data_IF_911204422691
#
_entry.id   IF_911204422691
#
_cell.length_a   1.000
_cell.length_b   1.000
_cell.length_c   1.000
_cell.angle_alpha   90.00
_cell.angle_beta   90.00
_cell.angle_gamma   90.00
#
_symmetry.space_group_name_H-M   'P 1'
#
loop_
_entity.id
_entity.type
_entity.pdbx_description
1 polymer ?
#
# COMPACT_ATOMS: atom_id res chain seq x y z
N UNK A 1 -58.88 -12.36 -21.24
CA UNK A 1 -58.75 -12.80 -22.48
C UNK A 1 -57.36 -12.67 -23.41
N UNK A 2 -56.97 -13.75 -24.04
CA UNK A 2 -55.63 -13.88 -24.54
C UNK A 2 -54.50 -12.64 -24.91
N UNK A 3 -53.45 -12.94 -24.50
CA UNK A 3 -53.06 -13.96 -25.15
C UNK A 3 -51.63 -13.38 -26.62
N UNK A 4 -50.79 -13.22 -26.50
CA UNK A 4 -49.37 -13.88 -27.28
C UNK A 4 -48.05 -13.14 -27.33
N UNK A 5 -47.59 -14.05 -27.47
CA UNK A 5 -45.59 -13.48 -27.73
C UNK A 5 -45.28 -14.49 -29.08
N UNK A 6 -44.27 -13.65 -29.24
CA UNK A 6 -43.48 -13.23 -30.37
C UNK A 6 -42.85 -14.79 -30.49
N UNK A 7 -42.88 -15.12 -31.84
CA UNK A 7 -41.74 -16.52 -32.99
C UNK A 7 -40.40 -16.25 -33.75
N UNK A 8 -39.45 -17.10 -33.68
CA UNK A 8 -38.77 -17.54 -34.83
C UNK A 8 -37.62 -17.04 -35.53
N UNK A 9 -36.39 -17.23 -35.76
CA UNK A 9 -36.53 -18.72 -35.76
C UNK A 9 -34.82 -18.72 -36.60
N UNK A 10 -34.26 -20.22 -36.85
CA UNK A 10 -32.98 -20.45 -37.92
C UNK A 10 -31.94 -21.50 -36.94
N UNK A 11 -32.50 -23.02 -37.22
CA UNK A 11 -32.52 -24.04 -38.30
C UNK A 11 -31.41 -24.68 -38.00
N UNK A 12 -31.16 -25.90 -38.35
CA UNK A 12 -30.14 -26.28 -39.14
C UNK A 12 -30.93 -28.02 -39.26
N UNK A 13 -30.65 -28.83 -40.24
CA UNK A 13 -30.90 -30.02 -40.87
C UNK A 13 -30.09 -31.49 -40.14
N UNK A 14 -30.93 -32.41 -40.04
CA UNK A 14 -30.76 -34.10 -39.80
C UNK A 14 -30.16 -34.14 -41.28
N UNK A 15 -29.13 -35.62 -41.31
CA UNK A 15 -29.13 -36.56 -41.93
C UNK A 15 -28.45 -38.05 -40.84
N UNK A 16 -29.24 -38.94 -41.06
CA UNK A 16 -28.93 -40.44 -40.41
C UNK A 16 -28.75 -41.48 -41.68
N UNK A 17 -28.02 -42.35 -40.78
CA UNK A 17 -28.01 -43.66 -41.17
C UNK A 17 -27.69 -44.25 -39.67
N UNK A 18 -29.02 -45.20 -39.10
CA UNK A 18 -28.89 -46.67 -39.05
C UNK A 18 -27.94 -47.52 -38.57
N UNK A 19 -27.79 -48.15 -37.03
CA UNK A 19 -27.88 -49.37 -37.00
C UNK A 19 -28.35 -50.13 -35.76
N UNK A 20 -29.60 -51.36 -35.46
CA UNK A 20 -29.77 -52.26 -33.83
C UNK A 20 -29.53 -53.67 -34.52
N UNK A 21 -29.31 -54.66 -34.09
CA UNK A 21 -29.77 -54.87 -32.55
C UNK A 21 -28.29 -55.92 -31.71
N UNK A 22 -28.69 -55.95 -30.17
CA UNK A 22 -27.24 -56.74 -29.94
C UNK A 22 -27.85 -58.38 -30.32
N UNK A 23 -26.86 -59.22 -29.58
CA UNK A 23 -27.06 -61.02 -28.47
C UNK A 23 -25.87 -61.65 -28.58
N UNK A 24 -25.64 -62.11 -27.70
CA UNK A 24 -25.02 -63.00 -27.05
C UNK A 24 -23.31 -62.57 -26.68
N UNK A 25 -23.22 -63.10 -25.12
CA UNK A 25 -23.15 -64.99 -24.20
C UNK A 25 -22.10 -65.08 -24.60
N UNK A 26 -20.99 -65.09 -23.53
CA UNK A 26 -20.16 -66.35 -22.74
C UNK A 26 -18.72 -66.14 -23.32
N UNK A 27 -17.62 -66.89 -22.48
CA UNK A 27 -16.32 -66.97 -22.47
C UNK A 27 -15.86 -65.90 -22.29
N UNK A 28 -14.52 -65.97 -21.40
CA UNK A 28 -13.74 -67.41 -20.61
C UNK A 28 -12.54 -66.42 -20.22
N UNK A 29 -11.96 -66.59 -18.62
CA UNK A 29 -10.79 -66.46 -18.53
C UNK A 29 -9.50 -65.45 -18.82
N UNK A 30 -9.73 -64.79 -17.69
CA UNK A 30 -8.09 -64.90 -17.25
C UNK A 30 -7.52 -63.74 -16.21
N UNK A 31 -7.59 -64.13 -15.12
CA UNK A 31 -7.37 -62.76 -13.70
C UNK A 31 -6.17 -62.85 -13.67
N UNK A 32 -5.15 -61.86 -13.82
CA UNK A 32 -3.79 -61.43 -13.82
C UNK A 32 -4.36 -59.87 -12.86
N UNK A 33 -3.54 -59.86 -11.94
CA UNK A 33 -3.74 -58.44 -10.94
C UNK A 33 -2.59 -57.67 -11.16
N UNK A 34 -2.78 -56.28 -11.93
CA UNK A 34 -1.59 -55.34 -11.77
C UNK A 34 -1.75 -54.71 -10.49
N UNK A 35 -0.89 -54.90 -9.60
CA UNK A 35 -0.57 -53.98 -8.69
C UNK A 35 0.75 -53.17 -8.99
N UNK A 36 0.24 -51.59 -9.28
CA UNK A 36 1.30 -50.84 -9.06
C UNK A 36 0.60 -49.46 -9.15
N UNK A 37 1.15 -49.68 -7.40
CA UNK A 37 1.18 -48.44 -6.84
C UNK A 37 2.07 -47.49 -6.84
N UNK A 38 1.69 -46.78 -7.83
CA UNK A 38 2.59 -45.12 -8.06
C UNK A 38 2.74 -44.33 -6.98
N UNK A 39 4.05 -44.73 -5.90
CA UNK A 39 4.51 -44.24 -5.22
C UNK A 39 5.40 -42.85 -5.79
N UNK A 40 4.47 -41.58 -6.14
CA UNK A 40 5.16 -40.38 -6.41
C UNK A 40 5.76 -39.76 -5.08
N UNK A 41 7.10 -40.24 -4.88
CA UNK A 41 7.48 -38.92 -3.47
C UNK A 41 7.21 -37.74 -3.93
N UNK A 42 6.78 -37.16 -2.84
CA UNK A 42 6.78 -35.78 -2.24
C UNK A 42 8.29 -35.76 -1.58
N UNK A 43 9.21 -35.38 -2.47
CA UNK A 43 9.47 -34.40 -1.65
C UNK A 43 9.48 -33.30 -1.51
N UNK A 44 9.57 -32.90 -0.06
CA UNK A 44 8.98 -31.89 0.69
C UNK A 44 10.72 -31.16 0.35
N UNK A 45 10.40 -30.64 -0.57
CA UNK A 45 11.43 -29.91 0.07
C UNK A 45 11.97 -29.02 1.67
N UNK A 46 13.15 -29.29 1.93
CA UNK A 46 12.89 -28.72 3.58
C UNK A 46 12.72 -27.51 3.25
N UNK A 47 11.82 -26.67 4.04
CA UNK A 47 11.22 -25.48 4.16
C UNK A 47 12.68 -25.35 5.52
N UNK A 48 13.46 -24.97 5.52
CA UNK A 48 14.56 -24.42 5.99
C UNK A 48 13.92 -23.19 6.95
N UNK A 49 13.60 -24.14 7.93
CA UNK A 49 13.17 -23.18 9.02
C UNK A 49 14.14 -22.10 10.05
N UNK A 50 14.33 -20.78 9.04
CA UNK A 50 15.36 -19.94 9.49
C UNK A 50 15.62 -19.56 10.68
N UNK A 51 14.16 -19.95 11.44
CA UNK A 51 14.05 -19.52 12.77
C UNK A 51 15.08 -19.93 13.97
N UNK A 52 16.30 -19.09 14.43
CA UNK A 52 16.60 -18.52 15.34
C UNK A 52 16.45 -18.85 16.51
N UNK A 53 16.59 -19.58 17.70
CA UNK A 53 15.94 -19.96 18.65
C UNK A 53 15.60 -18.39 19.61
N UNK A 54 15.81 -17.67 19.24
CA UNK A 54 15.85 -15.63 19.79
C UNK A 54 14.78 -15.14 19.51
N UNK A 55 13.97 -15.06 18.20
CA UNK A 55 13.05 -15.03 17.57
C UNK A 55 11.93 -15.38 17.62
N UNK A 56 11.72 -16.57 17.72
CA UNK A 56 10.41 -16.64 18.82
C UNK A 56 9.51 -16.29 19.91
N UNK A 57 10.42 -15.66 20.63
CA UNK A 57 10.64 -15.25 22.25
C UNK A 57 10.51 -13.44 21.93
N UNK A 58 10.20 -12.90 20.30
CA UNK A 58 10.16 -11.47 20.15
C UNK A 58 8.12 -11.39 20.19
N UNK A 59 7.52 -11.90 20.36
CA UNK A 59 6.12 -11.95 20.81
C UNK A 59 6.29 -11.73 22.50
N UNK A 60 6.62 -12.85 23.32
CA UNK A 60 6.83 -12.53 24.43
C UNK A 60 6.75 -11.68 25.04
N UNK A 61 8.45 -11.02 24.60
CA UNK A 61 8.70 -9.49 25.21
C UNK A 61 8.19 -8.77 24.82
N UNK A 62 7.07 -8.37 23.45
CA UNK A 62 6.93 -7.31 23.31
C UNK A 62 5.71 -7.32 23.78
N UNK A 63 4.94 -8.21 24.33
CA UNK A 63 3.72 -8.37 25.59
C UNK A 63 4.30 -8.08 27.14
N UNK A 64 5.66 -8.24 27.52
CA UNK A 64 5.79 -7.34 28.61
C UNK A 64 5.59 -6.54 29.38
N UNK A 65 4.63 -6.33 30.41
CA UNK A 65 4.22 -5.22 31.01
C UNK A 65 5.45 -3.96 30.45
N UNK A 66 6.35 -4.01 30.85
CA UNK A 66 6.85 -2.58 30.48
C UNK A 66 7.75 -2.27 29.41
N UNK A 67 7.52 -3.30 28.38
CA UNK A 67 7.53 -3.17 26.62
C UNK A 67 5.99 -2.64 26.44
N UNK A 68 5.17 -3.10 26.79
CA UNK A 68 3.90 -3.04 26.12
C UNK A 68 3.49 -1.53 26.85
N UNK A 69 3.56 -0.99 28.20
CA UNK A 69 2.86 0.24 28.71
C UNK A 69 4.14 1.38 28.41
N UNK A 70 5.15 0.89 27.85
CA UNK A 70 6.09 1.84 27.40
C UNK A 70 5.61 2.43 26.04
N UNK A 71 5.15 1.19 25.39
CA UNK A 71 4.70 1.69 23.91
C UNK A 71 2.88 2.40 23.61
N UNK A 72 2.18 2.22 24.78
CA UNK A 72 1.16 2.61 25.15
C UNK A 72 1.78 4.26 25.28
N UNK A 73 2.13 4.04 25.98
CA UNK A 73 2.94 5.26 26.86
C UNK A 73 3.46 6.41 25.45
N UNK A 74 4.03 6.08 24.67
CA UNK A 74 4.48 6.82 23.86
C UNK A 74 3.70 6.83 22.47
N UNK A 75 2.69 6.08 22.50
CA UNK A 75 1.15 6.36 20.84
C UNK A 75 0.56 7.19 21.44
N UNK A 76 0.10 7.17 23.04
CA UNK A 76 -0.88 8.14 23.18
C UNK A 76 -0.27 9.33 23.19
N UNK A 77 0.59 9.92 23.56
CA UNK A 77 1.81 11.20 24.01
C UNK A 77 1.87 11.66 22.12
N UNK A 78 1.85 10.79 21.03
CA UNK A 78 2.07 11.14 19.89
C UNK A 78 0.67 11.54 19.67
N UNK A 79 -0.81 10.60 19.80
CA UNK A 79 -2.31 10.90 19.24
C UNK A 79 -2.56 12.50 19.81
N UNK A 80 -2.05 12.16 21.26
CA UNK A 80 -2.58 13.73 22.04
C UNK A 80 -1.76 15.12 21.35
N UNK A 81 -0.52 14.71 20.38
CA UNK A 81 -0.23 16.05 19.86
C UNK A 81 0.46 15.86 18.52
N UNK A 82 -0.89 15.57 17.83
CA UNK A 82 -0.78 15.31 16.28
C UNK A 82 -0.26 16.43 15.49
N UNK A 83 0.73 15.99 14.43
CA UNK A 83 1.62 16.88 13.64
C UNK A 83 1.06 16.97 12.07
N UNK A 84 1.04 17.60 11.52
CA UNK A 84 1.03 17.53 9.94
C UNK A 84 2.59 17.29 9.25
N UNK A 85 2.25 16.61 7.58
CA UNK A 85 3.38 16.43 6.82
C UNK A 85 4.50 17.51 7.01
N UNK A 86 5.55 17.37 7.15
CA UNK A 86 6.75 18.20 7.38
C UNK A 86 6.70 19.23 8.94
N UNK A 87 5.61 18.91 9.45
CA UNK A 87 5.47 19.75 10.48
C UNK A 87 5.92 19.27 11.83
N UNK A 88 6.17 17.62 11.92
CA UNK A 88 6.04 16.59 12.95
C UNK A 88 7.05 16.93 14.08
N UNK A 89 8.04 18.43 14.24
CA UNK A 89 9.13 18.79 15.26
C UNK A 89 8.74 17.96 16.29
N UNK A 90 8.04 17.87 16.96
CA UNK A 90 7.75 17.28 18.58
C UNK A 90 7.66 15.86 18.46
N UNK A 91 6.90 15.26 17.59
CA UNK A 91 6.99 13.63 17.36
C UNK A 91 8.26 13.36 16.95
N UNK A 92 8.99 13.77 16.12
CA UNK A 92 11.00 13.82 15.71
C UNK A 92 11.91 13.89 16.64
N UNK A 93 11.18 14.64 17.56
CA UNK A 93 12.25 15.37 18.94
C UNK A 93 11.59 14.29 19.93
N UNK A 94 10.52 13.08 20.17
CA UNK A 94 10.40 12.61 21.10
C UNK A 94 10.86 11.18 20.10
N UNK A 95 10.93 10.43 19.54
CA UNK A 95 11.50 9.77 18.53
C UNK A 95 13.33 9.66 19.04
N UNK A 96 13.70 11.24 18.84
CA UNK A 96 15.22 11.00 19.04
C UNK A 96 15.18 11.41 20.40
N UNK A 97 14.33 11.31 21.30
CA UNK A 97 14.54 11.35 22.99
C UNK A 97 14.84 9.80 23.29
N UNK A 98 13.95 8.80 22.58
CA UNK A 98 13.92 7.55 22.68
C UNK A 98 14.81 6.65 22.09
N UNK A 99 15.15 7.00 21.20
CA UNK A 99 16.44 6.29 20.17
C UNK A 99 17.58 6.51 21.56
N UNK A 100 17.77 8.34 21.85
CA UNK A 100 19.22 8.65 22.68
C UNK A 100 18.73 7.65 23.86
N UNK A 101 18.04 7.80 24.62
CA UNK A 101 17.66 6.70 26.05
C UNK A 101 18.39 5.41 25.87
N UNK A 102 17.60 5.17 24.44
CA UNK A 102 18.21 3.48 23.81
C UNK A 102 19.16 3.22 23.36
N UNK A 103 20.19 4.13 23.62
CA UNK A 103 21.97 4.29 23.16
C UNK A 103 22.11 3.95 21.56
N UNK A 104 20.79 4.11 20.99
CA UNK A 104 20.87 3.53 19.38
C UNK A 104 21.10 5.09 18.48
N UNK A 105 22.44 5.17 18.06
CA UNK A 105 22.60 5.84 17.34
C UNK A 105 21.84 6.64 16.10
N UNK A 106 21.65 7.63 15.82
CA UNK A 106 20.57 7.70 14.48
C UNK A 106 21.07 9.64 13.84
N UNK A 107 20.88 9.38 11.95
CA UNK A 107 21.06 10.67 11.59
C UNK A 107 19.90 11.37 11.59
N UNK A 108 19.76 13.09 11.64
CA UNK A 108 18.59 14.24 11.60
C UNK A 108 19.15 15.60 11.43
N UNK A 109 18.54 15.88 10.55
CA UNK A 109 17.36 16.27 9.98
C UNK A 109 17.55 15.22 8.62
N UNK A 110 16.59 14.46 8.20
CA UNK A 110 16.54 13.76 6.96
C UNK A 110 15.27 14.07 6.71
N UNK A 111 14.54 14.52 5.47
CA UNK A 111 13.59 15.19 4.76
C UNK A 111 13.05 15.81 6.08
N UNK A 112 13.76 17.24 5.94
CA UNK A 112 13.10 17.97 7.43
C UNK A 112 12.60 17.10 8.59
N UNK A 113 12.26 16.74 8.86
CA UNK A 113 11.41 15.92 10.21
C UNK A 113 11.93 14.36 10.74
N UNK A 114 12.26 14.03 9.62
CA UNK A 114 12.22 12.46 9.10
C UNK A 114 13.79 12.18 10.03
N UNK A 115 13.94 10.75 10.98
CA UNK A 115 14.82 10.26 11.77
C UNK A 115 15.32 8.83 11.66
N UNK A 116 16.62 8.91 11.22
CA UNK A 116 17.02 7.17 10.37
C UNK A 116 17.78 6.75 11.77
N UNK A 117 17.56 5.49 12.34
CA UNK A 117 17.96 5.31 13.41
C UNK A 117 19.23 3.83 12.75
N UNK A 118 20.11 3.59 13.52
CA UNK A 118 21.17 2.22 13.33
C UNK A 118 21.14 0.90 14.75
N UNK A 119 21.08 -0.08 14.32
CA UNK A 119 21.29 -0.43 15.53
C UNK A 119 22.32 -2.15 14.60
N UNK A 120 23.17 -2.21 15.49
CA UNK A 120 24.01 -3.52 14.98
C UNK A 120 25.47 -3.23 14.94
N UNK A 121 26.27 -3.82 13.88
CA UNK A 121 27.54 -3.97 13.53
C UNK A 121 28.03 -2.13 13.55
N UNK A 122 27.02 -1.68 12.56
CA UNK A 122 27.29 -0.30 12.07
C UNK A 122 27.82 -0.64 10.57
N UNK A 123 27.85 -2.09 10.07
CA UNK A 123 28.26 -2.28 8.63
C UNK A 123 27.18 -3.20 8.22
N UNK A 124 27.46 -3.62 6.87
CA UNK A 124 26.48 -4.34 5.87
C UNK A 124 26.62 -6.04 6.33
N UNK A 125 25.68 -6.46 6.05
CA UNK A 125 24.21 -6.07 5.30
C UNK A 125 23.50 -5.47 6.27
N UNK A 126 22.89 -4.28 5.30
CA UNK A 126 21.87 -3.19 5.80
C UNK A 126 20.10 -3.70 5.69
N UNK A 127 19.79 -3.73 6.21
CA UNK A 127 17.95 -4.07 6.27
C UNK A 127 17.33 -2.66 6.69
N UNK A 128 16.04 -2.54 6.32
CA UNK A 128 15.66 -0.92 6.82
C UNK A 128 14.04 -1.53 7.68
N UNK A 129 13.88 -0.69 8.50
CA UNK A 129 12.30 -1.32 8.89
C UNK A 129 11.74 0.05 8.64
N UNK A 130 10.64 0.59 8.38
CA UNK A 130 9.71 1.66 8.24
C UNK A 130 8.54 2.19 9.20
N UNK A 131 8.68 2.93 9.68
CA UNK A 131 7.35 4.16 9.84
C UNK A 131 6.80 5.32 9.83
N UNK A 132 6.12 5.57 9.27
CA UNK A 132 5.23 6.95 9.27
C UNK A 132 5.06 7.98 10.33
N UNK A 133 5.27 8.94 10.22
CA UNK A 133 4.90 9.70 11.74
C UNK A 133 3.86 11.32 11.44
N UNK A 134 3.41 11.67 10.39
CA UNK A 134 2.62 12.40 9.93
C UNK A 134 1.09 11.96 10.54
N UNK A 135 0.38 12.89 11.51
CA UNK A 135 -1.32 13.22 10.98
C UNK A 135 -1.63 13.84 10.13
N UNK A 136 -3.17 13.57 9.89
CA UNK A 136 -3.78 14.43 9.20
C UNK A 136 -4.91 15.93 9.60
N UNK A 137 -5.12 16.16 8.72
CA UNK A 137 -6.23 17.73 9.10
C UNK A 137 -7.26 17.24 9.35
N UNK A 138 -7.74 16.21 10.82
CA UNK A 138 -9.15 15.66 10.87
C UNK A 138 -9.37 16.44 12.27
N UNK A 139 -10.21 16.89 12.66
CA UNK A 139 -11.12 17.00 13.68
C UNK A 139 -11.71 15.60 14.44
N UNK A 140 -10.52 15.00 15.19
CA UNK A 140 -10.97 13.86 16.53
C UNK A 140 -12.25 14.25 17.48
N UNK A 141 -13.32 12.82 16.70
CA UNK A 141 -14.57 12.62 17.19
C UNK A 141 -14.39 11.95 17.84
N UNK A 142 -13.58 11.05 18.83
CA UNK A 142 -13.47 10.22 19.64
C UNK A 142 -13.34 10.77 21.10
N UNK A 143 -14.22 10.72 22.12
CA UNK A 143 -14.18 11.33 23.45
C UNK A 143 -14.19 9.72 24.44
N UNK A 144 -12.50 9.98 24.41
CA UNK A 144 -11.40 9.38 25.42
C UNK A 144 -10.30 10.16 26.21
N UNK A 145 -9.63 9.81 26.88
CA UNK A 145 -8.82 10.62 27.77
C UNK A 145 -7.72 11.23 27.19
N UNK A 146 -7.12 10.20 26.01
CA UNK A 146 -5.99 10.65 24.96
C UNK A 146 -6.14 10.88 23.98
N UNK A 147 -7.74 11.64 23.75
CA UNK A 147 -7.69 12.32 22.30
C UNK A 147 -6.66 13.54 22.13
N UNK A 148 -6.63 13.63 20.86
CA UNK A 148 -5.79 14.94 20.23
C UNK A 148 -6.16 16.24 21.00
N UNK A 149 -5.49 16.92 21.63
CA UNK A 149 -5.47 17.99 22.11
C UNK A 149 -5.39 19.52 21.16
N UNK A 150 -4.71 18.96 19.67
CA UNK A 150 -4.66 19.96 18.72
C UNK A 150 -5.88 19.90 18.02
N UNK A 151 -6.66 20.97 18.06
CA UNK A 151 -7.94 20.86 17.21
C UNK A 151 -7.57 21.12 16.06
N UNK A 152 -8.66 20.28 15.18
CA UNK A 152 -8.74 20.00 13.80
C UNK A 152 -7.37 19.19 13.06
N UNK A 153 -6.49 18.70 13.93
CA UNK A 153 -5.33 17.34 13.26
C UNK A 153 -6.09 15.89 14.80
N UNK A 154 -5.17 15.15 14.31
CA UNK A 154 -5.59 13.67 14.89
C UNK A 154 -4.69 12.28 13.55
N UNK A 155 -4.13 11.18 14.27
CA UNK A 155 -3.78 10.49 13.53
C UNK A 155 -4.88 9.43 13.64
N UNK A 156 -5.57 10.06 12.10
CA UNK A 156 -6.65 8.90 11.78
C UNK A 156 -6.28 7.96 10.97
N UNK A 157 -5.18 7.67 11.02
CA UNK A 157 -3.99 6.24 9.67
C UNK A 157 -3.48 5.39 10.67
N UNK A 158 -3.04 5.56 12.03
CA UNK A 158 -2.62 4.84 13.18
C UNK A 158 -1.08 4.93 12.97
N UNK A 159 -0.16 6.31 12.16
CA UNK A 159 0.91 6.32 12.39
C UNK A 159 1.83 6.33 13.59
N UNK A 160 0.73 7.06 14.75
CA UNK A 160 0.99 6.93 16.30
C UNK A 160 1.70 5.44 16.38
N UNK A 161 0.64 4.49 16.11
CA UNK A 161 0.83 3.06 16.54
C UNK A 161 1.96 2.97 15.55
N UNK A 162 2.19 2.87 14.08
CA UNK A 162 3.62 2.45 13.37
C UNK A 162 5.27 2.90 14.35
N UNK A 163 5.13 4.10 14.82
CA UNK A 163 5.52 4.97 15.47
C UNK A 163 6.11 4.06 16.94
N UNK A 164 5.26 4.09 17.58
CA UNK A 164 5.04 2.88 18.71
C UNK A 164 5.70 1.90 18.67
N UNK A 165 5.57 1.03 17.56
CA UNK A 165 5.58 -0.61 16.79
C UNK A 165 7.31 -0.98 16.66
N UNK A 166 7.79 0.52 16.18
CA UNK A 166 8.97 0.56 15.39
C UNK A 166 10.00 0.65 16.40
N UNK A 167 9.29 1.72 17.65
CA UNK A 167 10.09 1.94 18.52
C UNK A 167 10.33 0.78 19.80
N UNK A 168 9.28 -0.21 19.93
CA UNK A 168 9.21 -1.46 20.11
C UNK A 168 10.18 -2.22 19.96
N UNK A 169 10.10 -2.32 18.43
CA UNK A 169 11.50 -3.15 17.88
C UNK A 169 12.56 -2.87 18.17
N UNK A 170 12.75 -1.73 17.97
CA UNK A 170 14.15 -0.57 18.21
C UNK A 170 14.83 -1.19 19.47
N UNK A 171 13.72 -1.46 20.76
CA UNK A 171 13.96 -1.33 22.19
C UNK A 171 14.60 -2.92 22.35
N UNK A 172 14.14 -3.99 21.60
CA UNK A 172 13.71 -5.66 21.19
C UNK A 172 15.27 -5.42 20.59
N UNK A 173 15.19 -5.08 19.43
CA UNK A 173 16.77 -5.49 18.82
C UNK A 173 17.86 -4.81 19.42
N UNK A 174 18.49 -4.01 19.97
CA UNK A 174 19.23 -3.22 20.77
C UNK A 174 19.36 -4.20 22.25
N UNK A 175 18.16 -4.50 22.35
CA UNK A 175 18.61 -6.17 23.92
C UNK A 175 19.38 -7.15 23.01
N UNK A 176 19.05 -7.40 21.59
CA UNK A 176 19.62 -8.43 21.03
C UNK A 176 20.87 -8.11 20.11
N UNK A 177 21.47 -6.64 20.25
CA UNK A 177 22.70 -6.46 19.31
C UNK A 177 23.67 -7.15 18.87
N UNK A 178 23.83 -8.17 19.90
CA UNK A 178 25.16 -9.05 19.68
C UNK A 178 25.03 -9.94 18.38
N UNK A 179 23.73 -10.27 18.59
CA UNK A 179 23.02 -11.43 18.14
C UNK A 179 22.91 -11.10 16.48
N UNK A 180 22.82 -10.09 16.63
CA UNK A 180 22.26 -9.41 14.95
C UNK A 180 23.49 -9.49 13.60
N UNK A 181 23.80 -9.97 13.21
CA UNK A 181 25.37 -10.42 12.28
C UNK A 181 24.66 -8.94 10.67
N UNK A 182 24.73 -7.78 11.29
CA UNK A 182 24.45 -6.70 10.26
C UNK A 182 24.07 -5.61 11.21
N UNK A 183 23.44 -4.70 10.11
CA UNK A 183 22.71 -3.43 10.43
C UNK A 183 21.17 -3.43 10.20
N UNK A 184 20.43 -2.97 11.42
CA UNK A 184 19.05 -2.79 11.25
C UNK A 184 19.05 -1.10 10.95
N UNK A 185 18.50 -0.97 10.35
CA UNK A 185 18.25 1.02 9.74
C UNK A 185 16.85 0.98 9.94
N UNK A 186 16.47 1.99 11.40
CA UNK A 186 15.16 2.59 11.34
C UNK A 186 14.69 3.44 11.07
N UNK A 187 13.68 3.57 9.64
CA UNK A 187 13.47 5.13 8.78
C UNK A 187 12.06 5.28 9.90
N UNK A 188 12.30 6.21 10.32
CA UNK A 188 11.13 6.98 10.74
C UNK A 188 10.76 8.56 9.92
N UNK A 189 10.02 8.14 9.23
CA UNK A 189 9.53 9.02 8.05
C UNK A 189 8.56 10.02 8.47
N UNK A 190 8.53 11.13 7.51
CA UNK A 190 7.60 12.31 7.76
C UNK A 190 6.83 12.55 6.31
N UNK A 191 5.63 13.00 6.10
CA UNK A 191 4.49 13.55 5.46
C UNK A 191 3.97 12.48 4.42
N UNK A 192 3.92 11.18 4.69
CA UNK A 192 3.27 9.73 3.99
C UNK A 192 1.92 10.48 3.04
N UNK A 193 0.58 11.12 4.10
CA UNK A 193 -0.09 11.91 3.60
C UNK A 193 -0.25 12.72 2.33
N UNK A 194 0.12 12.32 1.68
CA UNK A 194 0.22 13.58 0.30
C UNK A 194 1.48 14.09 0.19
N UNK A 195 2.87 14.02 1.46
CA UNK A 195 3.67 14.89 1.16
C UNK A 195 4.90 14.36 0.57
N UNK A 196 4.92 13.14 0.40
CA UNK A 196 5.61 12.58 -0.50
C UNK A 196 7.42 11.61 0.01
N UNK A 197 7.49 12.02 1.61
CA UNK A 197 8.32 12.08 2.43
C UNK A 197 9.26 10.87 1.97
N UNK A 198 8.54 9.73 1.59
CA UNK A 198 9.36 8.55 1.34
C UNK A 198 10.45 8.64 0.27
N UNK A 199 10.32 9.71 -0.67
CA UNK A 199 11.13 10.31 -2.13
C UNK A 199 12.13 10.93 -1.45
N UNK A 200 11.51 12.22 -0.35
CA UNK A 200 12.53 12.57 0.20
C UNK A 200 14.04 11.96 0.62
N UNK A 201 13.27 11.10 1.29
CA UNK A 201 14.22 10.07 2.17
C UNK A 201 15.25 9.29 1.07
N UNK A 202 14.83 9.04 -0.08
CA UNK A 202 15.66 8.05 -0.74
C UNK A 202 16.61 9.62 -1.82
N UNK A 203 16.24 10.67 -1.75
CA UNK A 203 16.89 11.74 -2.54
C UNK A 203 17.96 11.91 -1.32
N UNK A 204 17.69 12.26 -0.13
CA UNK A 204 18.84 12.37 0.60
C UNK A 204 19.60 11.32 1.03
N UNK A 205 19.93 10.02 0.40
CA UNK A 205 20.86 9.16 -0.31
C UNK A 205 21.21 8.42 0.87
N UNK A 206 20.67 8.35 2.50
CA UNK A 206 20.79 7.65 3.55
C UNK A 206 20.56 6.39 3.70
N UNK A 207 19.71 5.91 2.30
CA UNK A 207 19.35 4.19 2.02
C UNK A 207 20.23 3.64 0.77
N UNK A 208 21.21 4.07 0.77
CA UNK A 208 21.80 3.61 -0.80
C UNK A 208 21.86 2.44 -0.58
N UNK A 209 22.88 1.66 0.54
CA UNK A 209 22.96 0.52 0.62
C UNK A 209 22.56 -0.21 1.74
N UNK A 210 20.90 0.24 1.75
CA UNK A 210 19.61 -0.88 1.90
C UNK A 210 19.61 -2.02 1.60
N UNK A 211 19.52 -3.52 1.19
CA UNK A 211 19.37 -4.69 0.90
C UNK A 211 18.03 -4.46 0.76
N UNK A 212 16.96 -4.53 1.82
CA UNK A 212 15.74 -4.56 1.75
C UNK A 212 14.87 -3.96 2.96
N UNK A 213 13.76 -3.07 2.67
CA UNK A 213 12.74 -2.57 3.67
C UNK A 213 11.75 -3.10 3.70
N UNK A 214 11.66 -3.51 4.98
CA UNK A 214 10.00 -3.67 5.66
C UNK A 214 9.20 -2.52 6.13
N UNK A 215 7.88 -2.44 5.45
CA UNK A 215 6.45 -1.51 6.47
C UNK A 215 5.60 -2.25 7.09
N UNK A 216 4.74 -1.51 7.97
CA UNK A 216 3.59 -2.18 8.22
C UNK A 216 2.83 -1.30 8.53
N UNK A 217 1.69 -1.27 8.01
CA UNK A 217 0.09 -0.22 8.39
C UNK A 217 -0.91 -1.24 8.85
N UNK A 218 -1.62 -0.53 10.25
CA UNK A 218 -2.58 -1.11 10.78
C UNK A 218 -4.12 -1.15 9.73
N UNK A 219 -4.74 -2.26 10.00
CA UNK A 219 -5.79 -2.81 9.51
C UNK A 219 -6.98 -3.03 10.51
N UNK A 220 -7.90 -2.24 10.50
CA UNK A 220 -9.21 -2.25 11.54
C UNK A 220 -9.73 -3.36 11.10
N UNK A 221 -10.15 -4.28 10.00
CA UNK A 221 -11.00 -4.57 9.44
C UNK A 221 -10.76 -6.42 10.37
N UNK A 222 -9.29 -6.39 10.63
CA UNK A 222 -8.46 -7.98 10.34
C UNK A 222 -8.25 -7.92 11.66
N UNK A 223 -8.71 -9.17 12.75
CA UNK A 223 -8.41 -9.74 13.91
C UNK A 223 -6.83 -9.22 14.39
N UNK A 224 -6.60 -9.18 15.60
CA UNK A 224 -5.14 -8.70 16.30
C UNK A 224 -4.30 -9.96 15.94
N UNK A 225 -3.43 -10.16 15.30
CA UNK A 225 -2.44 -11.52 14.79
C UNK A 225 -2.28 -11.90 13.89
N UNK A 226 -3.53 -11.40 12.86
CA UNK A 226 -3.78 -11.49 11.88
C UNK A 226 -2.73 -10.45 10.73
N UNK A 227 -1.46 -10.96 10.04
CA UNK A 227 -1.06 -10.20 9.28
C UNK A 227 -1.99 -10.93 7.96
N UNK A 228 -1.93 -9.84 6.86
CA UNK A 228 -1.79 -9.60 5.07
C UNK A 228 -1.20 -9.17 4.41
N UNK A 229 -0.76 -9.77 3.61
CA UNK A 229 0.00 -8.74 2.02
C UNK A 229 -0.18 -9.81 0.90
N UNK A 230 0.78 -9.74 -0.20
CA UNK A 230 0.78 -10.37 -1.34
C UNK A 230 1.96 -10.07 -1.87
N UNK A 231 2.19 -11.30 -3.06
CA UNK A 231 3.12 -10.73 -3.69
C UNK A 231 2.78 -9.91 -4.78
N UNK A 232 3.84 -9.00 -5.48
CA UNK A 232 3.56 -8.41 -6.31
C UNK A 232 2.24 -6.82 -6.34
N UNK A 233 1.63 -6.33 -6.73
CA UNK A 233 0.87 -5.21 -6.67
C UNK A 233 0.13 -5.48 -5.31
N UNK A 234 0.04 -4.68 -4.53
CA UNK A 234 -0.82 -4.40 -3.05
C UNK A 234 -1.50 -3.04 -3.19
N UNK A 235 -1.25 -2.02 -3.29
CA UNK A 235 -1.69 -0.61 -3.08
C UNK A 235 -1.49 0.00 -4.75
N UNK A 236 -2.42 0.27 -4.88
CA UNK A 236 -2.46 1.57 -5.89
C UNK A 236 -1.61 2.56 -6.46
N UNK A 237 -1.16 3.21 -7.43
CA UNK A 237 -0.56 4.22 -7.81
C UNK A 237 -1.61 5.37 -7.96
N UNK A 238 -0.96 6.79 -7.50
CA UNK A 238 -1.89 7.72 -7.28
C UNK A 238 -1.61 8.97 -8.31
N UNK A 239 -2.18 9.51 -8.81
CA UNK A 239 -2.00 11.01 -10.03
C UNK A 239 -2.95 11.66 -9.94
N UNK A 240 -2.69 13.32 -9.98
CA UNK A 240 -3.83 14.08 -10.28
C UNK A 240 -3.61 14.73 -11.73
N UNK A 241 -4.53 16.02 -11.73
CA UNK A 241 -4.22 16.47 -13.13
C UNK A 241 -5.40 17.52 -12.98
N UNK A 242 -5.25 18.65 -13.48
CA UNK A 242 -5.51 19.69 -13.52
C UNK A 242 -5.64 20.08 -15.20
N UNK A 243 -6.99 20.69 -15.67
CA UNK A 243 -6.80 20.73 -17.18
C UNK A 243 -7.59 22.65 -17.14
N UNK A 244 -7.14 23.53 -18.29
CA UNK A 244 -8.00 24.65 -18.32
C UNK A 244 -8.63 24.14 -19.93
N UNK A 245 -9.69 24.74 -19.86
CA UNK A 245 -10.34 24.32 -21.43
C UNK A 245 -10.94 26.42 -21.48
N UNK A 246 -10.31 26.35 -22.86
CA UNK A 246 -10.45 28.18 -22.66
C UNK A 246 -11.30 28.33 -24.52
N UNK A 247 -12.02 29.17 -24.34
CA UNK A 247 -13.66 29.38 -25.81
C UNK A 247 -13.39 30.72 -25.63
N UNK A 248 -14.35 31.18 -26.07
CA UNK A 248 -14.79 32.52 -26.59
C UNK A 248 -15.94 32.73 -25.55
N UNK A 249 -16.16 33.80 -24.55
CA UNK A 249 -17.29 34.30 -23.72
C UNK A 249 -18.25 35.10 -24.48
N UNK A 250 -19.88 35.19 -23.85
CA UNK A 250 -20.30 36.28 -24.75
C UNK A 250 -21.91 36.16 -24.11
N UNK A 251 -22.68 36.90 -24.60
CA UNK A 251 -23.77 36.79 -24.59
C UNK A 251 -24.60 35.68 -24.89
N UNK A 252 -25.20 34.77 -23.30
CA UNK A 252 -25.48 33.16 -23.92
C UNK A 252 -26.98 33.49 -25.44
N UNK A 253 -27.99 34.55 -24.76
CA UNK A 253 -28.57 34.42 -26.01
C UNK A 253 -27.65 34.92 -27.42
N UNK A 254 -26.98 35.25 -27.60
CA UNK A 254 -26.19 35.15 -28.99
C UNK A 254 -24.55 34.42 -29.03
N UNK A 255 -25.10 33.07 -29.60
CA UNK A 255 -23.99 31.98 -28.74
C UNK A 255 -23.23 31.85 -30.42
N UNK A 256 -23.91 32.34 -31.24
CA UNK A 256 -23.27 32.28 -32.47
C UNK A 256 -22.07 33.01 -32.97
N UNK A 257 -21.05 34.21 -31.79
CA UNK A 257 -20.19 34.68 -31.87
C UNK A 257 -19.59 34.30 -30.76
N UNK A 258 -20.17 33.26 -30.00
CA UNK A 258 -19.12 32.69 -28.48
C UNK A 258 -18.70 31.37 -29.09
N UNK A 259 -17.73 30.78 -28.28
CA UNK A 259 -17.43 29.14 -28.23
C UNK A 259 -17.66 28.90 -26.65
N UNK A 260 -18.53 28.06 -26.47
CA UNK A 260 -18.77 27.73 -25.39
C UNK A 260 -18.00 26.85 -24.00
N UNK A 261 -16.76 26.95 -23.79
CA UNK A 261 -16.16 26.03 -23.05
C UNK A 261 -16.78 25.15 -21.87
N UNK A 262 -18.13 25.33 -21.39
CA UNK A 262 -18.73 24.62 -20.91
C UNK A 262 -19.23 23.50 -21.52
N UNK A 263 -19.93 23.49 -22.60
CA UNK A 263 -19.89 22.42 -23.67
C UNK A 263 -18.71 21.37 -23.70
N UNK A 264 -18.18 22.09 -23.94
CA UNK A 264 -16.69 21.20 -24.38
C UNK A 264 -16.21 20.38 -23.25
N UNK A 265 -16.03 21.34 -22.24
CA UNK A 265 -15.61 20.39 -20.49
C UNK A 265 -16.76 19.35 -20.22
N UNK A 266 -18.09 19.54 -20.50
CA UNK A 266 -19.13 18.50 -20.38
C UNK A 266 -18.70 17.30 -20.83
N UNK A 267 -18.49 17.43 -22.54
CA UNK A 267 -18.08 16.29 -23.21
C UNK A 267 -16.71 15.60 -23.26
N UNK A 268 -15.40 16.41 -22.52
CA UNK A 268 -14.17 16.21 -22.05
C UNK A 268 -14.52 15.01 -20.74
N UNK A 269 -15.54 15.50 -20.52
CA UNK A 269 -15.45 14.85 -18.53
C UNK A 269 -16.69 13.14 -19.18
N UNK A 270 -17.23 13.43 -20.13
CA UNK A 270 -18.11 12.38 -20.66
C UNK A 270 -17.18 10.93 -21.39
N UNK A 271 -16.00 11.54 -22.06
CA UNK A 271 -14.89 11.12 -22.89
C UNK A 271 -14.13 10.20 -21.90
N UNK A 272 -13.35 11.17 -21.13
CA UNK A 272 -12.66 10.79 -19.87
C UNK A 272 -13.03 9.19 -19.10
N UNK A 273 -14.23 9.24 -19.11
CA UNK A 273 -15.30 7.76 -18.64
C UNK A 273 -15.23 6.79 -19.48
N UNK A 274 -14.87 7.28 -20.75
CA UNK A 274 -14.34 5.98 -21.96
C UNK A 274 -13.43 5.41 -21.33
N UNK A 275 -12.15 6.00 -21.08
CA UNK A 275 -10.67 5.60 -20.95
C UNK A 275 -11.34 4.03 -19.99
N UNK A 276 -11.57 3.98 -18.98
CA UNK A 276 -11.67 3.06 -17.69
C UNK A 276 -13.04 2.11 -18.29
N UNK A 277 -13.90 2.54 -19.11
CA UNK A 277 -14.81 1.73 -20.12
C UNK A 277 -14.55 0.81 -20.99
N UNK A 278 -13.56 1.58 -21.47
CA UNK A 278 -13.21 0.98 -23.46
C UNK A 278 -11.81 0.72 -23.41
N UNK A 279 -11.02 1.66 -23.29
CA UNK A 279 -9.39 1.17 -23.43
C UNK A 279 -8.90 0.74 -22.49
N UNK A 280 -9.30 0.45 -20.99
CA UNK A 280 -7.84 -0.37 -20.01
C UNK A 280 -8.84 -2.00 -20.46
N UNK A 281 -7.74 -2.75 -20.12
CA UNK A 281 -8.05 -3.81 -19.45
C UNK A 281 -9.05 -4.34 -18.90
N UNK A 282 -9.94 -5.15 -18.39
CA UNK A 282 -11.43 -5.15 -17.83
C UNK A 282 -10.45 -6.24 -16.42
N UNK A 283 -9.29 -6.76 -16.56
CA UNK A 283 -8.62 -7.82 -15.46
C UNK A 283 -8.00 -6.58 -14.89
N UNK A 284 -7.21 -5.48 -15.78
CA UNK A 284 -6.42 -4.51 -14.63
C UNK A 284 -7.50 -3.31 -14.53
N UNK A 285 -7.69 -3.33 -12.82
CA UNK A 285 -8.39 -2.38 -12.38
C UNK A 285 -7.65 -0.88 -12.00
N UNK A 286 -8.57 -0.15 -12.69
CA UNK A 286 -8.02 1.32 -12.94
C UNK A 286 -9.56 2.51 -12.45
N UNK A 287 -8.59 3.95 -11.73
CA UNK A 287 -10.19 4.33 -11.49
C UNK A 287 -9.78 6.38 -11.99
N UNK A 288 -10.35 6.17 -13.01
CA UNK A 288 -10.27 8.19 -12.95
C UNK A 288 -11.90 8.75 -12.76
N UNK A 289 -11.06 9.64 -11.54
CA UNK A 289 -12.62 10.67 -11.28
C UNK A 289 -11.98 12.24 -11.48
N UNK A 290 -12.92 12.62 -12.07
CA UNK A 290 -13.05 14.02 -11.92
C UNK A 290 -13.81 14.37 -10.72
N UNK A 291 -12.83 15.30 -10.44
CA UNK A 291 -14.11 15.90 -8.57
C UNK A 291 -13.56 17.63 -9.03
N UNK A 292 -13.40 18.09 -9.57
CA UNK A 292 -13.33 19.49 -10.00
C UNK A 292 -13.91 19.64 -11.27
N UNK A 293 -15.07 20.29 -11.10
CA UNK A 293 -15.49 21.60 -12.34
C UNK A 293 -15.35 22.56 -11.51
N UNK A 294 -15.41 24.28 -13.02
CA UNK A 294 -15.11 25.45 -12.18
C UNK A 294 -15.72 26.09 -13.75
N UNK A 295 -16.42 26.78 -13.73
CA UNK A 295 -16.46 27.69 -14.84
C UNK A 295 -18.10 28.31 -14.91
N UNK A 296 -18.12 29.78 -15.43
CA UNK A 296 -19.25 30.90 -15.38
C UNK A 296 -19.50 30.90 -13.72
N UNK A 297 -20.14 32.38 -13.60
CA UNK A 297 -20.63 32.88 -12.87
C UNK A 297 -22.49 33.52 -12.88
N UNK A 298 -22.91 34.17 -14.09
CA UNK A 298 -23.77 34.83 -14.34
C UNK A 298 -24.49 33.40 -15.53
N UNK A 299 -26.12 33.41 -14.84
CA UNK A 299 -26.79 32.89 -16.11
C UNK A 299 -27.19 32.91 -17.57
N UNK A 300 -26.54 34.47 -18.15
CA UNK A 300 -26.83 34.90 -19.28
C UNK A 300 -25.39 35.47 -19.97
N UNK A 301 -24.31 34.17 -19.35
CA UNK A 301 -23.18 34.90 -19.95
C UNK A 301 -22.34 33.34 -19.98
N UNK A 302 -21.76 33.14 -21.35
CA UNK A 302 -20.98 32.20 -21.95
C UNK A 302 -19.44 32.58 -21.33
N UNK A 303 -18.96 31.36 -20.55
CA UNK A 303 -17.30 31.98 -20.05
C UNK A 303 -16.50 32.32 -20.96
N UNK A 304 -14.94 32.63 -20.36
CA UNK A 304 -14.03 32.08 -21.61
C UNK A 304 -13.40 31.27 -21.15
N UNK A 305 -13.28 30.42 -19.94
CA UNK A 305 -13.40 29.31 -19.54
C UNK A 305 -14.05 28.41 -18.62
N UNK A 306 -13.24 27.02 -18.81
CA UNK A 306 -13.42 26.02 -17.84
C UNK A 306 -12.78 24.95 -17.03
N UNK A 307 -12.30 25.07 -15.75
CA UNK A 307 -11.28 24.80 -15.06
C UNK A 307 -11.76 23.20 -14.71
N UNK A 308 -10.90 22.12 -14.99
CA UNK A 308 -11.47 20.52 -14.60
C UNK A 308 -10.45 19.86 -13.85
N UNK A 309 -10.52 19.36 -12.66
CA UNK A 309 -9.27 18.26 -12.22
C UNK A 309 -9.94 17.55 -11.32
N UNK A 310 -8.95 16.08 -11.19
CA UNK A 310 -9.24 14.81 -10.93
C UNK A 310 -8.05 14.25 -10.46
N UNK A 311 -8.33 12.66 -10.08
CA UNK A 311 -7.26 11.70 -10.05
C UNK A 311 -7.77 10.45 -10.84
N UNK A 312 -6.48 9.74 -10.73
CA UNK A 312 -6.37 8.62 -11.43
C UNK A 312 -5.78 7.59 -10.71
N UNK A 313 -5.57 6.08 -10.62
CA UNK A 313 -5.04 5.20 -10.17
C UNK A 313 -5.09 4.10 -10.71
N UNK A 314 -3.94 3.23 -10.49
CA UNK A 314 -4.15 2.22 -11.45
C UNK A 314 -2.89 1.23 -10.57
N UNK A 315 -2.54 -0.15 -10.80
CA UNK A 315 -1.93 -1.06 -10.13
C UNK A 315 -0.44 -1.35 -10.81
N UNK A 316 -0.14 -0.90 -11.57
CA UNK A 316 0.83 -0.98 -12.28
C UNK A 316 1.32 0.61 -13.00
N UNK A 317 2.89 0.69 -12.96
CA UNK A 317 3.65 1.80 -13.68
C UNK A 317 2.87 2.11 -15.24
N UNK A 318 2.91 1.27 -15.86
CA UNK A 318 2.88 1.12 -16.96
C UNK A 318 1.03 1.15 -17.39
N UNK A 319 0.15 0.96 -16.93
CA UNK A 319 -1.46 1.82 -17.00
C UNK A 319 -1.42 2.67 -16.32
N UNK A 320 -0.03 3.79 -14.83
CA UNK A 320 -0.50 4.77 -14.60
C UNK A 320 -0.22 5.59 -15.56
N UNK A 321 0.92 5.37 -16.25
CA UNK A 321 1.58 6.25 -17.61
C UNK A 321 0.81 6.28 -18.54
N UNK A 322 -0.11 5.18 -19.22
CA UNK A 322 -0.76 4.79 -20.12
C UNK A 322 -1.71 5.98 -20.11
N UNK A 323 -2.52 5.63 -18.64
CA UNK A 323 -3.66 7.12 -18.06
C UNK A 323 -2.99 8.31 -18.29
N UNK A 324 -2.17 8.95 -17.48
CA UNK A 324 -1.76 10.09 -17.82
C UNK A 324 -1.56 10.43 -19.29
N UNK A 325 -1.44 9.68 -20.16
CA UNK A 325 -1.11 10.01 -21.55
C UNK A 325 -2.23 10.37 -22.24
N UNK A 326 -3.37 9.04 -21.76
CA UNK A 326 -4.52 9.15 -22.43
C UNK A 326 -5.23 10.35 -21.91
N UNK A 327 -5.43 10.28 -20.85
CA UNK A 327 -6.38 11.54 -20.03
C UNK A 327 -5.71 13.06 -20.64
N UNK A 328 -4.50 13.34 -21.08
CA UNK A 328 -3.87 14.57 -21.76
C UNK A 328 -4.77 14.70 -23.08
N UNK A 329 -4.49 13.74 -23.90
CA UNK A 329 -5.25 13.17 -25.34
C UNK A 329 -6.60 13.46 -25.53
N UNK A 330 -7.39 12.94 -24.82
CA UNK A 330 -8.59 13.00 -24.67
C UNK A 330 -8.94 14.29 -24.56
N UNK A 331 -8.48 14.63 -23.51
CA UNK A 331 -8.96 16.64 -23.14
C UNK A 331 -9.01 17.46 -24.47
N UNK A 332 -7.50 17.69 -24.80
CA UNK A 332 -7.25 18.01 -26.07
C UNK A 332 -7.83 17.30 -27.25
N UNK A 333 -8.08 16.62 -27.45
CA UNK A 333 -8.83 16.03 -28.63
C UNK A 333 -10.18 16.48 -28.66
N UNK A 334 -11.09 16.53 -27.37
CA UNK A 334 -12.28 16.84 -26.90
C UNK A 334 -12.72 18.27 -26.81
N UNK A 335 -11.61 18.97 -26.69
CA UNK A 335 -11.76 20.35 -26.50
C UNK A 335 -11.43 21.04 -28.18
N UNK A 336 -10.84 20.69 -28.73
CA UNK A 336 -10.44 20.80 -30.07
C UNK A 336 -11.51 20.98 -30.78
N UNK A 337 -12.58 19.78 -30.99
CA UNK A 337 -13.48 19.45 -31.48
C UNK A 337 -14.69 20.57 -31.12
N UNK A 338 -14.93 21.00 -30.05
CA UNK A 338 -15.35 22.37 -29.92
C UNK A 338 -14.70 23.67 -30.37
N UNK A 339 -13.73 23.00 -31.03
CA UNK A 339 -13.03 25.38 -31.64
C UNK A 339 -12.44 25.25 -29.95
N UNK A 340 -12.24 24.95 -28.97
CA UNK A 340 -11.46 25.36 -27.50
C UNK A 340 -10.09 24.69 -27.80
N UNK A 341 -9.10 25.75 -26.54
CA UNK A 341 -7.88 24.99 -26.70
C UNK A 341 -8.05 24.75 -25.30
N UNK A 342 -6.99 24.02 -24.35
CA UNK A 342 -6.78 22.96 -23.53
C UNK A 342 -5.33 23.15 -22.69
N UNK A 343 -5.20 23.30 -21.85
CA UNK A 343 -3.87 23.25 -21.29
C UNK A 343 -4.31 21.63 -20.03
N UNK A 344 -3.48 21.52 -20.04
CA UNK A 344 -3.13 19.78 -18.75
C UNK A 344 -1.70 19.97 -18.03
N UNK A 345 -2.23 20.21 -16.83
CA UNK A 345 -1.12 19.99 -15.83
C UNK A 345 -0.98 18.85 -14.61
N UNK A 346 -0.17 18.10 -14.46
CA UNK A 346 -0.09 16.68 -13.68
C UNK A 346 0.34 17.10 -12.13
N UNK A 347 0.47 18.36 -12.09
CA UNK A 347 0.38 18.58 -10.68
C UNK A 347 1.80 18.25 -9.75
N UNK A 348 2.63 17.70 -10.55
CA UNK A 348 4.14 16.89 -10.09
C UNK A 348 4.83 17.27 -9.07
N UNK A 349 4.74 19.16 -9.41
CA UNK A 349 5.35 19.62 -8.16
C UNK A 349 4.55 20.17 -7.05
N UNK A 350 3.38 20.19 -7.22
CA UNK A 350 2.58 20.89 -5.71
C UNK A 350 2.08 19.31 -4.69
N UNK A 351 1.83 18.41 -5.71
CA UNK A 351 1.14 17.10 -5.64
C UNK A 351 1.82 15.65 -5.78
N UNK A 352 3.19 14.83 -5.09
CA UNK A 352 3.96 14.31 -6.22
C UNK A 352 2.72 13.08 -6.06
N UNK A 353 3.30 12.78 -7.06
CA UNK A 353 2.93 11.43 -7.70
C UNK A 353 3.42 10.20 -7.01
N UNK A 354 2.28 9.36 -6.79
CA UNK A 354 2.66 8.03 -5.80
C UNK A 354 2.63 6.89 -6.68
N UNK A 355 3.91 6.56 -7.39
CA UNK A 355 3.67 4.83 -8.16
C UNK A 355 3.21 4.03 -7.19
N UNK A 356 2.61 2.97 -7.92
CA UNK A 356 1.90 2.07 -7.06
C UNK A 356 2.77 0.88 -6.58
N UNK A 357 2.51 0.31 -5.33
CA UNK A 357 2.90 -0.39 -4.24
C UNK A 357 3.14 -2.09 -4.51
N UNK A 358 4.11 -2.51 -5.41
CA UNK A 358 4.09 -4.41 -5.18
C UNK A 358 5.60 -4.22 -4.47
N UNK A 359 4.75 -5.25 -3.56
CA UNK A 359 5.71 -6.30 -3.22
C UNK A 359 6.53 -7.37 -4.04
N UNK A 360 8.09 -7.53 -3.57
CA UNK A 360 8.87 -8.18 -3.81
C UNK A 360 8.75 -9.44 -3.92
N UNK A 361 8.53 -10.54 -4.63
CA UNK A 361 8.07 -11.96 -4.70
C UNK A 361 9.32 -13.13 -3.61
N UNK A 362 10.37 -12.29 -3.36
CA UNK A 362 11.83 -13.26 -2.38
C UNK A 362 11.34 -12.56 -1.13
N UNK A 363 10.69 -11.67 -0.73
CA UNK A 363 10.10 -10.53 0.24
C UNK A 363 9.19 -11.22 0.49
N UNK A 364 8.04 -11.60 -0.43
CA UNK A 364 7.02 -12.21 -0.12
C UNK A 364 6.89 -13.74 0.38
N UNK A 365 7.88 -15.08 0.39
CA UNK A 365 7.86 -15.97 0.51
C UNK A 365 8.73 -15.50 2.09
N UNK A 366 9.37 -14.95 2.11
CA UNK A 366 10.37 -14.71 3.61
C UNK A 366 9.61 -14.27 4.59
N UNK A 367 8.45 -13.30 4.50
CA UNK A 367 7.62 -12.41 5.40
C UNK A 367 6.95 -13.69 6.01
N UNK A 368 5.68 -14.83 4.88
CA UNK A 368 5.41 -15.67 5.21
C UNK A 368 6.24 -16.51 5.76
N UNK A 369 7.06 -17.34 5.86
CA UNK A 369 8.42 -18.08 6.76
C UNK A 369 7.99 -17.60 8.01
N UNK A 370 9.03 -16.35 8.05
CA UNK A 370 8.67 -15.58 9.74
C UNK A 370 7.47 -15.34 9.96
N UNK A 371 6.15 -14.99 9.08
CA UNK A 371 5.00 -14.34 10.33
C UNK A 371 4.14 -15.69 10.43
N UNK A 372 4.59 -16.84 9.68
CA UNK A 372 4.06 -18.27 9.65
C UNK A 372 4.57 -19.19 11.33
N UNK A 373 5.70 -18.88 12.04
CA UNK A 373 6.54 -19.30 12.70
C UNK A 373 6.02 -17.76 14.06
N UNK A 374 5.89 -17.01 13.65
CA UNK A 374 5.46 -16.24 14.93
C UNK A 374 4.05 -16.32 15.43
N UNK A 375 3.20 -15.84 14.07
CA UNK A 375 1.75 -16.09 14.40
C UNK A 375 1.18 -17.20 14.45
N UNK A 376 1.63 -18.00 13.63
CA UNK A 376 0.88 -19.50 13.17
C UNK A 376 0.38 -19.33 11.55
N UNK A 377 0.29 -20.57 11.22
CA UNK A 377 -0.49 -20.32 9.73
C UNK A 377 -1.45 -20.10 9.41
N UNK A 378 -2.27 -20.34 10.38
CA UNK A 378 -3.64 -19.61 10.46
C UNK A 378 -3.84 -18.02 9.91
N UNK A 379 -2.74 -16.98 11.22
CA UNK A 379 -2.58 -15.34 11.12
C UNK A 379 -2.34 -15.09 9.76
N UNK A 380 -1.57 -15.73 8.65
CA UNK A 380 -1.00 -15.15 7.52
C UNK A 380 -2.14 -15.68 6.80
N UNK A 381 -2.49 -14.17 5.97
CA UNK A 381 -3.70 -14.02 4.88
C UNK A 381 -3.17 -13.27 3.29
N UNK A 382 -3.69 -13.92 2.66
CA UNK A 382 -3.48 -13.01 1.50
C UNK A 382 -4.44 -11.90 1.65
N UNK A 383 -3.86 -11.11 1.11
CA UNK A 383 -4.88 -9.62 1.04
C UNK A 383 -5.33 -9.37 -0.57
N UNK A 384 -6.44 -8.92 -0.82
CA UNK A 384 -6.74 -8.25 -1.74
C UNK A 384 -5.85 -7.22 -2.57
N UNK A 385 -6.15 -6.84 -3.49
CA UNK A 385 -5.73 -5.50 -4.27
C UNK A 385 -6.14 -4.58 -3.31
N UNK A 386 -5.58 -3.22 -2.95
CA UNK A 386 -6.48 -1.86 -2.36
C UNK A 386 -6.39 -0.24 -3.14
N UNK A 387 -7.20 0.21 -3.53
CA UNK A 387 -7.23 1.31 -4.60
C UNK A 387 -6.68 2.68 -3.52
N UNK A 388 -6.48 2.28 -2.11
CA UNK A 388 -5.28 3.27 -1.78
C UNK A 388 -4.04 3.33 -2.38
N UNK A 389 -3.20 4.67 -2.02
CA UNK A 389 -1.79 4.87 -2.29
C UNK A 389 -1.28 4.64 -0.95
N UNK A 390 -0.08 4.59 -1.06
CA UNK A 390 0.77 4.43 0.09
C UNK A 390 2.51 4.86 -0.69
N UNK A 391 2.75 6.01 0.01
CA UNK A 391 4.23 6.72 -0.57
C UNK A 391 5.61 5.17 -0.40
N UNK A 392 4.98 4.50 0.50
CA UNK A 392 6.65 3.56 0.62
C UNK A 392 6.93 2.55 -0.59
N UNK A 393 5.77 3.20 -2.35
CA UNK A 393 6.65 2.64 -3.12
C UNK A 393 7.05 2.89 -3.53
N UNK A 394 7.78 4.41 -3.44
CA UNK A 394 9.29 5.08 -3.45
C UNK A 394 10.31 4.31 -3.23
N UNK A 395 10.38 3.46 -1.90
CA UNK A 395 11.61 2.69 -1.55
C UNK A 395 11.60 1.83 -2.61
N UNK A 396 10.27 1.37 -3.16
CA UNK A 396 10.39 -0.10 -3.64
C UNK A 396 11.17 0.40 -5.39
N UNK A 397 11.00 1.34 -5.62
CA UNK A 397 11.27 1.83 -7.01
C UNK A 397 13.26 1.46 -6.83
N UNK A 398 13.27 2.37 -5.26
CA UNK A 398 15.14 2.23 -4.87
C UNK A 398 15.65 0.62 -4.69
N UNK A 399 14.63 0.18 -3.97
CA UNK A 399 15.31 -1.13 -3.39
C UNK A 399 14.47 -2.64 -3.26
N UNK A 400 14.35 -3.47 -2.75
CA UNK A 400 13.26 -4.60 -2.66
C UNK A 400 12.68 -4.41 -1.36
N UNK A 401 11.40 -4.27 -1.84
CA UNK A 401 10.09 -3.37 -0.32
C UNK A 401 9.11 -4.19 -0.01
N UNK A 402 8.95 -4.41 1.02
CA UNK A 402 7.59 -5.36 1.34
C UNK A 402 7.02 -5.24 2.31
N UNK A 403 5.80 -4.62 2.19
CA UNK A 403 4.45 -3.79 3.23
C UNK A 403 3.29 -4.79 3.47
N UNK A 404 2.79 -4.35 4.73
CA UNK A 404 1.98 -5.92 4.93
C UNK A 404 0.83 -5.07 5.74
N UNK A 405 -0.34 -5.40 6.17
CA UNK A 405 -1.41 -5.28 6.76
C UNK A 405 -0.91 -5.97 8.18
N UNK A 406 -1.33 -5.61 9.79
CA UNK A 406 -1.51 -6.00 10.49
C UNK A 406 -3.20 -5.61 11.28
N UNK A 407 -3.90 -6.57 11.78
CA UNK A 407 -4.54 -6.35 12.06
C UNK A 407 -4.86 -5.56 13.35
N UNK A 408 -6.01 -5.44 14.00
CA UNK A 408 -6.29 -4.74 15.43
C UNK A 408 -7.55 -4.97 15.53
N UNK A 409 -8.50 -5.82 14.88
CA UNK A 409 -9.71 -5.83 15.56
C UNK A 409 -9.47 -6.54 16.56
N UNK A 410 -10.54 -5.86 17.64
CA UNK A 410 -11.25 -7.33 18.60
C UNK A 410 -12.61 -8.46 18.23
N UNK A 411 -12.02 -9.71 17.68
CA UNK A 411 -13.50 -10.54 17.38
C UNK A 411 -14.61 -10.41 18.23
N UNK A 412 -14.87 -9.73 19.37
CA UNK A 412 -16.04 -9.65 20.35
C UNK A 412 -16.45 -8.42 20.18
N UNK A 413 -15.72 -7.83 20.02
CA UNK A 413 -15.72 -5.79 19.92
C UNK A 413 -16.48 -5.16 19.00
N UNK A 414 -17.25 -4.32 18.75
CA UNK A 414 -17.37 -2.89 17.98
C UNK A 414 -16.48 -3.20 16.36
N UNK A 415 -17.46 -2.33 15.79
CA UNK A 415 -16.05 -2.84 14.23
C UNK A 415 -15.45 -0.97 14.27
N UNK A 416 -14.57 -1.67 14.73
CA UNK A 416 -13.26 -0.28 14.55
C UNK A 416 -13.76 0.42 13.15
N UNK A 417 -13.80 2.12 13.30
CA UNK A 417 -13.95 2.62 12.20
C UNK A 417 -12.80 2.49 11.12
N UNK A 418 -12.77 2.67 10.02
CA UNK A 418 -11.88 2.87 8.86
C UNK A 418 -10.92 4.14 8.88
N UNK A 419 -9.39 4.03 8.40
CA UNK A 419 -8.32 5.18 8.35
C UNK A 419 -9.02 6.55 7.81
N UNK A 420 -8.97 7.27 8.27
CA UNK A 420 -9.24 8.45 7.53
C UNK A 420 -10.56 9.02 8.42
N UNK A 421 -11.06 8.08 8.94
CA UNK A 421 -12.95 8.83 9.76
C UNK A 421 -12.07 9.30 11.25
N UNK A 422 -13.10 10.21 11.39
CA UNK A 422 -13.12 11.43 12.72
C UNK A 422 -13.35 10.32 13.66
N UNK A 423 -13.83 8.92 13.93
CA UNK A 423 -13.75 8.24 15.03
C UNK A 423 -12.53 7.03 15.11
N UNK A 424 -11.93 7.14 13.68
CA UNK A 424 -10.82 6.08 13.93
C UNK A 424 -10.20 5.80 15.77
N UNK A 425 -9.72 5.03 16.07
CA UNK A 425 -9.50 4.21 17.55
C UNK A 425 -8.49 3.19 17.11
N UNK A 426 -7.30 3.36 17.74
CA UNK A 426 -6.27 1.84 17.43
C UNK A 426 -6.70 1.11 18.86
N UNK A 427 -6.63 -0.25 18.27
CA UNK A 427 -6.78 -1.01 19.24
C UNK A 427 -4.99 -1.27 19.69
N UNK A 428 -5.08 -0.93 20.90
CA UNK A 428 -3.50 -1.04 21.71
C UNK A 428 -3.35 -2.16 22.09
N UNK A 429 -3.72 -3.26 21.72
CA UNK A 429 -3.39 -4.92 22.01
C UNK A 429 -1.93 -5.23 21.26
N UNK A 430 -2.88 -4.38 19.67
CA UNK A 430 -2.06 -4.85 18.57
C UNK A 430 -0.75 -4.44 18.73
N UNK A 431 -0.42 -3.44 19.47
CA UNK A 431 1.04 -3.37 19.43
C UNK A 431 2.17 -4.24 19.71
N UNK A 432 2.11 -5.37 20.67
CA UNK A 432 2.95 -6.21 20.54
C UNK A 432 3.71 -7.03 19.67
N UNK A 433 2.44 -7.31 18.31
CA UNK A 433 2.25 -8.14 17.04
C UNK A 433 3.44 -7.13 16.41
N UNK A 434 2.90 -5.78 15.84
CA UNK A 434 4.04 -5.13 15.04
C UNK A 434 5.18 -4.61 15.46
N UNK A 435 5.35 -4.78 16.61
CA UNK A 435 7.11 -4.94 17.16
C UNK A 435 7.16 -5.91 17.61
N UNK A 436 6.83 -7.46 17.66
CA UNK A 436 7.84 -8.63 17.55
C UNK A 436 7.80 -8.82 15.80
N UNK A 437 7.04 -8.35 14.55
CA UNK A 437 6.81 -9.05 13.37
C UNK A 437 8.52 -7.96 13.11
N UNK A 438 7.88 -6.71 13.07
CA UNK A 438 9.64 -6.03 12.61
C UNK A 438 10.77 -6.54 12.93
N UNK A 439 10.92 -6.45 14.27
CA UNK A 439 12.21 -7.12 15.18
C UNK A 439 12.31 -8.85 14.23
N UNK A 440 11.62 -9.70 14.15
CA UNK A 440 11.26 -11.13 13.65
C UNK A 440 11.92 -10.84 12.09
N UNK A 441 11.69 -9.54 11.24
CA UNK A 441 11.80 -9.71 9.61
C UNK A 441 13.46 -9.43 9.84
N UNK A 442 13.70 -8.14 10.30
CA UNK A 442 14.89 -8.10 10.61
C UNK A 442 16.40 -8.71 10.55
N UNK A 443 15.75 -9.19 12.00
CA UNK A 443 16.80 -10.34 12.36
C UNK A 443 16.83 -11.44 11.65
N UNK A 444 15.47 -12.35 11.27
CA UNK A 444 16.07 -13.07 10.03
C UNK A 444 16.47 -12.86 8.76
N UNK A 445 16.42 -12.26 8.37
CA UNK A 445 16.45 -11.52 7.58
C UNK A 445 18.34 -11.52 6.89
N UNK A 446 18.54 -10.71 8.19
CA UNK A 446 20.04 -9.93 8.30
C UNK A 446 21.13 -11.53 8.73
N UNK A 447 20.21 -12.50 9.45
CA UNK A 447 20.63 -13.66 9.52
C UNK A 447 20.50 -15.00 8.08
N UNK A 448 20.02 -14.98 7.23
CA UNK A 448 19.62 -15.40 6.49
C UNK A 448 20.79 -15.09 5.36
N UNK A 449 20.91 -13.67 5.28
CA UNK A 449 22.36 -13.23 4.20
C UNK A 449 23.60 -13.48 5.05
N UNK A 450 23.76 -13.41 6.44
CA UNK A 450 24.82 -13.95 6.37
C UNK A 450 25.40 -15.67 6.45
N UNK A 451 24.52 -16.43 6.40
CA UNK A 451 23.91 -17.53 5.97
C UNK A 451 25.11 -18.17 4.64
N UNK A 452 24.38 -17.03 3.78
CA UNK A 452 24.46 -16.99 2.01
C UNK A 452 25.66 -16.18 2.17
N UNK A 453 26.38 -15.41 2.87
CA UNK A 453 27.77 -14.97 3.02
C UNK A 453 29.06 -15.67 2.11
N UNK A 454 29.32 -16.96 2.61
CA UNK A 454 30.09 -18.09 2.43
C UNK A 454 30.19 -18.10 0.49
N UNK A 455 28.89 -17.81 -0.36
CA UNK A 455 28.46 -17.79 -1.57
C UNK A 455 28.65 -16.69 -1.97
N UNK A 456 28.84 -15.32 -2.06
CA UNK A 456 29.15 -14.17 -2.84
C UNK A 456 30.02 -13.08 -2.16
N UNK A 457 31.53 -13.63 -2.83
CA UNK A 457 32.35 -12.74 -2.81
C UNK A 457 32.06 -11.88 -3.94
N UNK A 458 32.15 -10.30 -3.49
CA UNK A 458 31.62 -8.97 -4.52
C UNK A 458 30.37 -8.99 -4.20
N UNK A 459 30.26 -7.43 -3.42
CA UNK A 459 28.84 -6.64 -4.03
C UNK A 459 28.28 -6.04 -2.33
N UNK A 460 29.29 -6.06 -1.29
CA UNK A 460 28.80 -5.29 0.00
C UNK A 460 29.64 -3.84 -0.24
N UNK A 461 29.24 -2.66 -0.17
CA UNK A 461 29.52 -1.51 0.36
C UNK A 461 29.82 -1.27 2.05
N UNK A 462 30.93 -0.85 2.32
CA UNK A 462 30.73 -1.16 4.28
C UNK A 462 29.96 0.03 4.35
N UNK A 463 29.76 0.95 4.20
CA UNK A 463 29.34 2.57 4.73
C UNK A 463 27.80 3.13 4.18
N UNK A 464 27.19 3.78 5.32
CA UNK A 464 25.59 4.69 5.13
C UNK A 464 25.89 5.60 4.49
#
# INVERSE_FOLDING_TARGET
MKALIFGASYALTRISLTLTPNLKIAMGFVKWVNLLTIFHFFAATPIFSYSSSFTSKFLDLAKEPEVFDWMVDIRRKIHENPELGYEEFETSKLIRSELTKLGIPYKYPVAVTGVIGFIGTGSSPFVALRADIDALPIQELVEWEHRSKVPGKMHACGHDAHVAMLLGAAKILKAHEKDIPGTVVLVFQPAEEGGGGAKKIIDDGVLQNVSAIFGLHVDPTRPIGEVASRSGPLFSGCGVFEAIISGKGGHAAIPQYSIDPIVAASNVIIALQHLISRETDPLDSQVLTVGKFRGGDAFNVIPDSVTIGGTFRAFSRESMMHLKQRIEQVIIGQASVHRCNATVNFLDEEIPYVPPTSNNDDLHQFFQSVAVNLFGVNNVKSSSLIMVSEDFASYQEAMPGYIFLLGMKNISAERLAVPHNPHFKLNEDTLPYGTAIHASLASNYLLKLHQDLPLLHEKYNDEL
#
